data_IF_402996012252
#
_entry.id   IF_402996012252
#
_cell.length_a   1.000
_cell.length_b   1.000
_cell.length_c   1.000
_cell.angle_alpha   90.00
_cell.angle_beta   90.00
_cell.angle_gamma   90.00
#
_symmetry.space_group_name_H-M   'P 1'
#
loop_
_entity.id
_entity.type
_entity.pdbx_description
1 polymer ?
#
# COMPACT_ATOMS: atom_id res chain seq x y z
N UNK A 1 27.04 -58.84 51.00
CA UNK A 1 26.98 -58.54 49.23
C UNK A 1 25.88 -57.05 48.97
N UNK A 2 26.55 -56.49 48.76
CA UNK A 2 25.77 -55.16 48.86
C UNK A 2 25.66 -54.46 47.31
N UNK A 3 24.53 -54.35 46.62
CA UNK A 3 24.06 -53.83 45.42
C UNK A 3 23.98 -52.27 45.74
N UNK A 4 24.63 -51.45 44.95
CA UNK A 4 24.56 -50.21 44.85
C UNK A 4 23.60 -50.14 43.77
N UNK A 5 22.41 -49.00 43.75
CA UNK A 5 21.38 -48.93 43.15
C UNK A 5 21.54 -47.83 42.21
N UNK A 6 22.14 -47.95 41.09
CA UNK A 6 22.43 -46.59 40.39
C UNK A 6 21.02 -45.76 39.81
N UNK A 7 20.92 -44.72 40.56
CA UNK A 7 19.23 -43.89 40.36
C UNK A 7 19.92 -43.04 38.93
N UNK A 8 18.91 -44.08 37.57
CA UNK A 8 18.83 -43.15 36.72
C UNK A 8 18.30 -41.66 36.47
N UNK A 9 19.15 -41.15 36.21
CA UNK A 9 19.10 -39.22 36.22
C UNK A 9 17.84 -39.27 35.03
N UNK A 10 16.80 -38.98 35.41
CA UNK A 10 15.74 -38.44 34.56
C UNK A 10 16.07 -36.90 33.93
N UNK A 11 16.28 -36.93 32.52
CA UNK A 11 16.45 -36.12 31.73
C UNK A 11 15.15 -35.16 31.70
N UNK A 12 15.68 -33.58 32.37
CA UNK A 12 14.67 -33.01 32.42
C UNK A 12 14.10 -32.05 31.07
N UNK A 13 13.15 -32.36 30.28
CA UNK A 13 13.07 -31.93 28.87
C UNK A 13 13.06 -30.27 29.33
N UNK A 14 14.48 -29.68 28.04
CA UNK A 14 14.18 -28.53 27.94
C UNK A 14 12.81 -27.84 27.43
N UNK A 15 12.16 -27.07 27.65
CA UNK A 15 10.70 -26.37 26.95
C UNK A 15 11.76 -25.23 26.41
N UNK A 16 11.75 -25.21 25.72
CA UNK A 16 12.35 -24.11 24.51
C UNK A 16 11.05 -23.40 24.88
N UNK A 17 11.80 -21.82 25.16
CA UNK A 17 11.07 -20.77 25.60
C UNK A 17 10.23 -20.23 24.38
N UNK A 18 8.88 -20.15 24.54
CA UNK A 18 8.28 -19.31 23.62
C UNK A 18 8.21 -17.95 22.89
N UNK A 19 8.41 -18.17 21.43
CA UNK A 19 8.88 -16.75 21.31
C UNK A 19 7.31 -16.12 21.08
N UNK A 20 7.60 -14.70 21.61
CA UNK A 20 6.58 -14.12 21.90
C UNK A 20 6.61 -12.82 20.77
N UNK A 21 5.41 -13.16 19.59
CA UNK A 21 5.68 -12.38 18.81
C UNK A 21 4.59 -10.57 18.95
N UNK A 22 5.64 -9.70 18.78
CA UNK A 22 4.93 -8.30 19.04
C UNK A 22 3.91 -8.03 18.32
N UNK A 23 3.06 -7.58 18.44
CA UNK A 23 1.85 -7.34 17.33
C UNK A 23 2.60 -5.57 17.09
N UNK A 24 2.28 -5.30 15.96
CA UNK A 24 2.45 -4.20 15.81
C UNK A 24 1.62 -2.80 16.49
N UNK A 25 0.32 -3.84 16.25
CA UNK A 25 -1.08 -3.19 17.71
C UNK A 25 -0.83 -2.95 19.10
N UNK A 26 0.36 -3.48 19.63
CA UNK A 26 0.78 -3.44 20.74
C UNK A 26 1.46 -2.35 21.08
N UNK A 27 1.91 -1.51 20.38
CA UNK A 27 2.72 -0.53 19.97
C UNK A 27 1.88 0.61 20.47
N UNK A 28 2.35 1.96 21.63
CA UNK A 28 1.82 3.34 21.87
C UNK A 28 1.48 4.01 20.68
N UNK A 29 0.59 4.41 20.21
CA UNK A 29 -0.38 5.33 19.41
C UNK A 29 0.81 6.34 18.66
N UNK A 30 1.92 7.02 19.62
CA UNK A 30 2.94 7.69 19.46
C UNK A 30 4.13 7.22 18.63
N UNK A 31 4.63 5.66 18.81
CA UNK A 31 5.34 5.29 18.30
C UNK A 31 4.75 4.61 16.93
N UNK A 32 3.50 4.11 16.55
CA UNK A 32 2.95 3.92 15.15
C UNK A 32 2.96 5.22 14.69
N UNK A 33 2.22 6.34 15.13
CA UNK A 33 2.51 7.42 14.26
C UNK A 33 3.85 7.90 13.97
N UNK A 34 4.63 7.49 14.38
CA UNK A 34 6.44 7.81 14.16
C UNK A 34 6.81 6.99 13.03
N UNK A 35 6.20 5.66 12.95
CA UNK A 35 6.41 4.86 11.61
C UNK A 35 5.47 5.32 10.63
N UNK A 36 4.20 5.84 10.59
CA UNK A 36 3.77 6.09 9.63
C UNK A 36 4.42 7.66 9.13
N UNK A 37 4.48 8.28 9.76
CA UNK A 37 5.24 9.38 9.39
C UNK A 37 6.86 9.63 8.37
N UNK A 38 7.68 8.10 8.82
CA UNK A 38 8.25 7.12 7.75
C UNK A 38 7.80 7.01 6.22
N UNK A 39 6.40 6.86 6.36
CA UNK A 39 5.95 6.17 4.87
C UNK A 39 5.77 7.14 3.79
N UNK A 40 6.22 6.62 2.69
CA UNK A 40 5.56 7.46 1.60
C UNK A 40 3.58 7.27 1.50
N UNK A 41 3.64 8.29 0.46
CA UNK A 41 1.85 8.29 0.72
C UNK A 41 1.70 7.18 -0.12
N UNK A 42 2.26 6.59 -0.75
CA UNK A 42 1.81 4.86 -1.29
C UNK A 42 1.76 3.70 0.11
N UNK A 43 2.85 4.33 0.56
CA UNK A 43 2.73 3.17 2.14
C UNK A 43 1.49 3.74 2.67
N UNK A 44 1.53 4.50 3.05
CA UNK A 44 0.30 4.81 3.79
C UNK A 44 -1.10 4.58 3.54
N UNK A 45 -1.52 4.66 2.28
CA UNK A 45 -2.47 4.30 1.77
C UNK A 45 -2.43 2.86 1.72
N UNK A 46 -1.65 1.69 1.34
CA UNK A 46 -1.45 0.74 1.61
C UNK A 46 -1.89 0.10 2.95
N UNK A 47 -1.44 1.07 4.05
CA UNK A 47 -1.12 0.68 5.20
C UNK A 47 -2.89 0.70 5.98
N UNK A 48 -3.18 1.89 5.33
CA UNK A 48 -4.70 2.36 5.59
C UNK A 48 -6.00 1.04 5.30
N UNK A 49 -5.74 0.39 4.31
CA UNK A 49 -6.28 -0.62 3.28
C UNK A 49 -6.14 -2.60 4.21
N UNK A 50 -4.92 -2.29 5.42
CA UNK A 50 -5.12 -3.66 6.17
C UNK A 50 -5.88 -3.94 6.85
N UNK A 51 -6.20 -2.64 7.52
CA UNK A 51 -7.31 -3.25 8.62
C UNK A 51 -7.55 -1.99 8.88
N UNK A 52 -8.96 -2.19 9.76
CA UNK A 52 -9.45 -1.18 10.41
C UNK A 52 -8.82 -0.13 11.56
N UNK A 53 -8.05 -0.87 12.31
CA UNK A 53 -7.19 -0.29 13.49
C UNK A 53 -6.45 1.28 12.22
N UNK A 54 -5.44 0.71 11.72
CA UNK A 54 -4.94 1.61 11.08
C UNK A 54 -5.05 2.40 9.74
N UNK A 55 -6.20 2.28 9.49
CA UNK A 55 -7.34 3.06 8.72
C UNK A 55 -7.43 4.18 9.54
N UNK A 56 -8.24 3.97 10.73
CA UNK A 56 -8.44 5.15 11.30
C UNK A 56 -7.32 5.88 12.36
N UNK A 57 -6.26 4.95 12.54
CA UNK A 57 -5.23 6.10 13.25
C UNK A 57 -4.84 7.15 12.00
N UNK A 58 -4.29 6.53 11.10
CA UNK A 58 -3.72 7.00 10.13
C UNK A 58 -4.92 8.35 9.70
N UNK A 59 -6.24 8.02 9.10
CA UNK A 59 -7.11 9.22 8.45
C UNK A 59 -7.62 9.93 9.42
N UNK A 60 -7.30 9.35 11.06
CA UNK A 60 -7.72 10.97 12.40
C UNK A 60 -6.55 11.12 12.62
N UNK A 61 -5.90 11.68 11.55
CA UNK A 61 -4.52 12.83 11.74
C UNK A 61 -4.20 13.34 10.61
N UNK A 62 -4.53 14.69 10.72
CA UNK A 62 -4.83 15.52 9.35
C UNK A 62 -3.01 15.63 9.21
N UNK A 63 -1.77 15.58 9.96
CA UNK A 63 -0.52 15.80 9.44
C UNK A 63 -0.16 14.92 9.01
N UNK A 64 -0.81 13.58 8.86
CA UNK A 64 -0.03 12.25 8.14
C UNK A 64 -0.58 12.13 6.67
N UNK A 65 -2.03 13.14 6.73
CA UNK A 65 -2.61 13.28 5.42
C UNK A 65 -2.34 14.26 4.77
N UNK A 66 -1.82 15.53 5.11
CA UNK A 66 -1.96 16.51 4.59
C UNK A 66 0.03 16.83 3.91
N UNK A 67 0.36 15.54 4.21
CA UNK A 67 1.87 15.27 3.07
C UNK A 67 1.40 14.92 2.09
N UNK A 68 0.35 14.44 1.48
CA UNK A 68 0.01 14.51 0.28
C UNK A 68 -0.40 15.75 -0.88
N UNK A 69 0.96 15.45 -1.80
CA UNK A 69 0.65 16.79 -2.28
C UNK A 69 -0.78 17.01 -2.72
N UNK A 70 -1.45 16.20 -3.31
CA UNK A 70 -2.73 16.31 -3.83
C UNK A 70 -4.10 16.56 -2.84
N UNK A 71 -3.33 16.31 -1.48
CA UNK A 71 -4.35 17.20 -0.70
C UNK A 71 -4.92 19.14 -0.69
N UNK A 72 -4.64 19.16 -0.93
CA UNK A 72 -5.09 21.68 -1.32
C UNK A 72 -5.87 20.99 -2.40
N UNK A 73 -5.59 20.35 -3.91
CA UNK A 73 -6.04 20.41 -4.61
C UNK A 73 -7.18 19.64 -4.71
N UNK A 74 -7.46 18.60 -3.72
CA UNK A 74 -8.51 17.67 -3.47
C UNK A 74 -9.55 18.57 -2.68
N UNK A 75 -9.33 19.05 -1.64
CA UNK A 75 -9.85 19.80 -0.89
C UNK A 75 -10.38 20.80 -1.77
N UNK A 76 -10.15 21.40 -2.61
CA UNK A 76 -10.82 22.71 -3.09
C UNK A 76 -11.95 21.74 -4.17
N UNK A 77 -11.56 21.11 -5.16
CA UNK A 77 -11.96 20.86 -6.10
C UNK A 77 -13.27 19.63 -5.55
N UNK A 78 -13.20 18.84 -4.03
CA UNK A 78 -14.10 18.39 -3.99
C UNK A 78 -14.82 18.21 -2.93
N UNK A 79 -15.32 19.82 -2.29
CA UNK A 79 -15.83 20.29 -1.11
C UNK A 79 -17.20 19.07 -0.50
N UNK A 80 -18.02 19.32 -1.90
CA UNK A 80 -19.14 18.31 -1.48
C UNK A 80 -18.92 16.69 -0.60
N UNK A 81 -18.03 16.30 -1.53
CA UNK A 81 -17.57 14.65 -0.92
C UNK A 81 -16.99 15.04 0.46
N UNK A 82 -16.16 15.86 0.71
CA UNK A 82 -15.97 16.07 2.46
C UNK A 82 -16.81 16.39 3.38
N UNK A 83 -17.65 17.11 2.84
CA UNK A 83 -18.87 17.63 3.77
C UNK A 83 -19.50 16.23 4.53
N UNK A 84 -19.72 15.14 3.58
CA UNK A 84 -20.29 14.02 4.23
C UNK A 84 -19.43 13.10 5.53
N UNK A 85 -20.24 13.07 6.39
CA UNK A 85 -19.95 12.61 7.65
C UNK A 85 -18.87 10.66 7.21
N UNK A 86 -18.04 10.56 7.59
CA UNK A 86 -17.38 9.28 7.38
C UNK A 86 -18.40 8.57 8.83
N UNK A 87 -18.34 7.09 8.80
CA UNK A 87 -18.84 6.01 9.73
C UNK A 87 -17.99 6.15 10.58
N UNK A 88 -16.54 6.55 10.54
CA UNK A 88 -15.51 5.45 11.45
C UNK A 88 -14.52 6.93 12.08
N UNK A 89 -14.89 8.26 10.94
CA UNK A 89 -13.22 9.18 11.59
C UNK A 89 -14.80 9.94 11.83
N UNK A 90 -13.65 11.18 12.71
CA UNK A 90 -13.46 12.35 13.51
C UNK A 90 -14.66 13.18 12.27
N UNK A 91 -15.50 13.93 12.80
CA UNK A 91 -16.16 15.21 12.29
C UNK A 91 -15.08 15.93 11.09
N UNK A 92 -15.46 15.99 9.98
CA UNK A 92 -14.31 16.64 9.09
C UNK A 92 -13.31 16.13 8.66
N UNK A 93 -12.73 15.13 9.50
CA UNK A 93 -11.60 14.10 8.38
C UNK A 93 -11.86 13.54 7.36
N UNK A 94 -10.64 14.57 6.45
CA UNK A 94 -10.47 13.60 4.94
C UNK A 94 -9.62 12.29 4.66
N UNK A 95 -10.59 11.18 4.41
CA UNK A 95 -9.12 10.14 4.17
C UNK A 95 -8.57 10.06 3.07
N UNK A 96 -7.23 10.22 3.41
CA UNK A 96 -6.32 9.38 2.15
C UNK A 96 -7.10 8.54 1.24
N UNK A 97 -6.93 8.75 -0.25
CA UNK A 97 -7.53 8.31 -1.09
C UNK A 97 -7.13 8.20 -2.06
N UNK A 98 -7.11 7.51 -3.01
CA UNK A 98 -6.63 7.10 -4.45
C UNK A 98 -6.45 8.25 -5.07
N UNK A 99 -8.15 9.03 -5.13
CA UNK A 99 -8.65 10.21 -5.56
C UNK A 99 -7.63 11.08 -5.45
N UNK A 100 -7.32 11.32 -4.09
CA UNK A 100 -6.29 12.45 -3.59
C UNK A 100 -5.39 12.53 -4.04
N UNK A 101 -4.19 11.70 -4.33
CA UNK A 101 -2.72 11.08 -4.26
C UNK A 101 -3.13 11.33 -6.10
N UNK A 102 -3.93 10.88 -7.03
CA UNK A 102 -3.69 11.15 -8.41
C UNK A 102 -3.09 12.57 -8.68
N UNK A 103 -2.57 12.04 -10.34
CA UNK A 103 -2.60 13.56 -10.85
C UNK A 103 -0.82 14.33 -9.85
N UNK A 104 -0.52 14.20 -8.81
CA UNK A 104 -0.35 14.83 -7.91
C UNK A 104 0.73 14.09 -7.31
N UNK A 105 0.62 13.78 -6.54
CA UNK A 105 1.44 12.59 -5.59
C UNK A 105 2.33 12.01 -6.85
N UNK A 106 3.95 11.93 -6.69
CA UNK A 106 5.01 10.81 -7.37
C UNK A 106 5.15 9.37 -6.41
N UNK A 107 4.70 8.68 -7.22
CA UNK A 107 5.22 7.21 -6.38
C UNK A 107 6.90 7.32 -5.80
N UNK A 108 7.46 7.48 -4.72
CA UNK A 108 8.69 7.27 -4.66
C UNK A 108 9.21 5.89 -5.65
N UNK A 109 10.77 6.57 -5.55
CA UNK A 109 11.58 5.51 -5.99
C UNK A 109 12.20 4.70 -4.39
N UNK A 110 11.11 3.54 -4.73
CA UNK A 110 11.96 2.59 -3.17
C UNK A 110 13.45 2.22 -3.76
N UNK A 111 14.65 2.86 -3.09
CA UNK A 111 15.88 3.10 -2.76
C UNK A 111 16.20 1.49 -2.39
N UNK A 112 15.33 0.52 -1.73
CA UNK A 112 15.87 -0.47 -1.10
C UNK A 112 16.37 -2.00 -2.56
N UNK A 113 18.17 -2.19 -2.47
CA UNK A 113 17.74 -2.99 -3.12
C UNK A 113 17.00 -4.54 -2.76
N UNK A 114 16.08 -4.93 -2.76
CA UNK A 114 15.71 -6.79 -2.34
C UNK A 114 17.13 -7.49 -2.53
N UNK A 115 17.89 -7.72 -1.61
CA UNK A 115 18.81 -8.53 -1.46
C UNK A 115 18.47 -10.28 -1.99
N UNK A 116 17.31 -10.37 -1.99
CA UNK A 116 17.10 -11.98 -2.76
C UNK A 116 17.04 -11.63 -4.36
N UNK A 117 16.09 -10.93 -5.20
CA UNK A 117 16.50 -10.76 -6.35
C UNK A 117 17.17 -9.72 -7.35
N UNK A 118 17.72 -8.84 -6.38
CA UNK A 118 18.53 -7.80 -7.37
C UNK A 118 18.08 -6.76 -7.56
N UNK A 119 16.88 -6.81 -8.17
CA UNK A 119 15.84 -5.86 -9.01
C UNK A 119 14.99 -4.81 -7.42
N UNK A 120 15.08 -3.83 -7.85
CA UNK A 120 14.39 -2.53 -6.95
C UNK A 120 13.34 -2.68 -7.79
N UNK A 121 12.36 -3.20 -7.21
CA UNK A 121 11.10 -3.15 -7.31
C UNK A 121 10.36 -1.66 -6.89
N UNK A 122 9.90 -0.60 -8.06
CA UNK A 122 9.57 0.48 -8.01
C UNK A 122 8.06 0.82 -7.44
N UNK A 123 7.39 1.63 -6.77
CA UNK A 123 6.75 1.72 -5.90
C UNK A 123 5.57 1.73 -6.65
N UNK A 124 5.52 2.41 -8.23
CA UNK A 124 4.48 2.55 -9.38
C UNK A 124 4.18 0.97 -9.73
N UNK A 125 4.71 0.27 -9.54
CA UNK A 125 4.76 -1.64 -9.96
C UNK A 125 3.90 -2.12 -9.24
N UNK A 126 4.28 -1.93 -7.88
CA UNK A 126 3.39 -1.96 -6.35
C UNK A 126 2.17 -1.66 -6.61
N UNK A 127 2.10 0.08 -6.66
CA UNK A 127 0.57 0.67 -6.62
C UNK A 127 -0.27 -0.14 -7.95
N UNK A 128 0.44 -0.37 -9.15
CA UNK A 128 -0.21 -1.45 -10.25
C UNK A 128 -0.50 -3.03 -10.22
N UNK A 129 0.21 -3.20 -8.99
CA UNK A 129 -0.41 -4.55 -8.75
C UNK A 129 -1.34 -4.66 -7.82
N UNK A 130 -1.50 -3.83 -6.60
CA UNK A 130 -2.59 -3.49 -6.05
C UNK A 130 -3.60 -2.70 -6.21
N UNK A 131 -3.63 -1.63 -7.27
CA UNK A 131 -4.74 -0.90 -7.41
C UNK A 131 -4.54 -0.99 -8.74
N UNK A 132 -3.93 -1.19 -9.79
CA UNK A 132 -3.93 -0.82 -11.39
C UNK A 132 -5.04 -2.18 -11.43
N UNK A 133 -5.70 -3.08 -11.17
CA UNK A 133 -6.26 -4.33 -11.38
C UNK A 133 -7.88 -4.04 -11.43
N UNK A 134 -8.38 -4.19 -12.95
CA UNK A 134 -9.59 -4.26 -13.70
C UNK A 134 -9.67 -5.68 -12.98
N UNK A 135 -10.39 -5.77 -12.02
CA UNK A 135 -11.05 -6.78 -11.92
C UNK A 135 -11.24 -7.67 -12.86
N UNK A 136 -10.95 -8.83 -13.64
CA UNK A 136 -10.90 -10.05 -14.46
C UNK A 136 -12.64 -9.82 -14.81
N UNK A 137 -13.16 -10.49 -13.34
CA UNK A 137 -14.46 -10.80 -13.09
C UNK A 137 -16.02 -9.89 -13.72
N UNK A 138 -15.08 -8.75 -13.58
CA UNK A 138 -15.95 -7.48 -13.22
C UNK A 138 -15.68 -6.23 -14.03
N UNK A 139 -15.32 -6.51 -15.44
CA UNK A 139 -15.02 -5.74 -16.54
C UNK A 139 -16.06 -4.32 -16.41
N UNK A 140 -17.06 -4.96 -16.53
CA UNK A 140 -18.15 -3.79 -16.30
C UNK A 140 -18.24 -2.66 -15.00
N UNK A 141 -18.08 -3.11 -14.04
CA UNK A 141 -17.48 -2.64 -12.54
C UNK A 141 -16.57 -1.92 -13.16
N UNK A 142 -15.37 -1.53 -13.92
CA UNK A 142 -13.90 -1.02 -14.31
C UNK A 142 -14.12 0.22 -15.06
N UNK A 143 -16.03 0.74 -15.49
CA UNK A 143 -15.23 1.84 -16.60
C UNK A 143 -15.13 2.86 -16.13
N UNK A 144 -15.20 3.25 -14.66
CA UNK A 144 -15.13 4.89 -13.70
C UNK A 144 -13.70 4.28 -13.16
N UNK A 145 -13.38 3.78 -12.72
CA UNK A 145 -12.41 4.47 -11.04
C UNK A 145 -10.89 3.41 -11.12
N UNK A 146 -10.29 3.29 -12.39
CA UNK A 146 -8.83 2.19 -12.37
C UNK A 146 -7.82 3.69 -12.38
N UNK A 147 -7.25 2.98 -11.50
CA UNK A 147 -5.94 4.18 -11.54
C UNK A 147 -4.60 3.26 -11.78
N UNK A 148 -3.82 4.14 -12.48
CA UNK A 148 -2.46 2.98 -12.58
C UNK A 148 -1.81 4.03 -12.78
N UNK A 149 -0.26 3.93 -12.26
CA UNK A 149 1.13 4.33 -11.80
C UNK A 149 1.92 4.47 -13.28
N UNK A 150 2.12 5.86 -13.67
CA UNK A 150 3.04 5.67 -14.80
C UNK A 150 4.38 5.38 -14.43
N UNK A 151 5.17 4.58 -15.21
CA UNK A 151 6.64 4.56 -15.26
C UNK A 151 7.76 5.10 -15.41
N UNK A 152 6.89 6.38 -16.38
CA UNK A 152 7.77 7.36 -16.45
C UNK A 152 7.89 8.62 -15.97
N UNK A 153 6.83 8.96 -15.26
CA UNK A 153 6.65 10.26 -14.76
C UNK A 153 6.19 9.91 -13.09
N UNK A 154 6.48 8.50 -12.57
CA UNK A 154 5.89 8.16 -11.45
C UNK A 154 4.67 8.77 -10.80
N UNK A 155 3.52 9.41 -11.45
CA UNK A 155 2.20 9.77 -11.35
C UNK A 155 1.23 8.69 -11.55
N UNK A 156 0.24 8.93 -10.51
CA UNK A 156 -0.70 8.10 -10.24
C UNK A 156 -1.94 8.97 -11.57
N UNK A 157 -2.57 8.06 -12.42
CA UNK A 157 -3.47 8.46 -13.26
C UNK A 157 -4.42 7.44 -13.75
N UNK A 158 -5.83 8.02 -14.13
CA UNK A 158 -6.79 7.36 -14.78
C UNK A 158 -6.37 6.29 -15.68
N UNK A 159 -6.92 5.12 -15.97
CA UNK A 159 -6.51 4.76 -17.39
C UNK A 159 -6.80 4.68 -18.75
N UNK A 160 -7.63 6.10 -18.29
CA UNK A 160 -7.77 6.84 -19.92
C UNK A 160 -6.42 7.48 -20.61
N UNK A 161 -5.82 8.05 -19.33
CA UNK A 161 -4.00 8.55 -19.60
C UNK A 161 -3.27 7.51 -20.31
N UNK A 162 -3.70 6.27 -20.14
CA UNK A 162 -2.96 5.49 -21.05
C UNK A 162 -3.71 4.95 -22.55
N UNK A 163 -2.85 5.12 -23.31
CA UNK A 163 -3.11 5.04 -24.58
C UNK A 163 -3.92 3.49 -24.99
N UNK A 164 -2.36 2.76 -25.19
CA UNK A 164 -1.84 1.36 -25.15
C UNK A 164 -3.13 0.24 -24.34
N UNK A 165 -3.59 0.69 -23.37
CA UNK A 165 -5.03 -0.13 -22.79
C UNK A 165 -6.33 -0.28 -23.59
N UNK A 166 -6.25 0.54 -24.49
CA UNK A 166 -7.52 0.75 -25.26
C UNK A 166 -7.01 -0.13 -26.52
N UNK A 167 -5.89 -0.58 -26.84
CA UNK A 167 -4.97 -1.73 -27.77
C UNK A 167 -5.10 -3.16 -27.80
N UNK A 168 -5.13 -3.60 -26.67
CA UNK A 168 -4.67 -4.62 -26.32
C UNK A 168 -5.54 -5.47 -25.49
N UNK A 169 -5.41 -6.55 -25.61
CA UNK A 169 -6.27 -7.66 -25.03
C UNK A 169 -5.45 -7.84 -23.46
N UNK A 170 -5.56 -7.00 -22.07
CA UNK A 170 -5.17 -7.05 -21.24
C UNK A 170 -4.58 -8.69 -20.73
N UNK A 171 -5.58 -9.67 -21.21
CA UNK A 171 -5.04 -11.26 -20.75
C UNK A 171 -3.66 -11.20 -21.31
N UNK A 172 -3.26 -10.82 -22.32
CA UNK A 172 -1.70 -11.29 -23.13
C UNK A 172 -0.73 -10.33 -22.04
N UNK A 173 -1.22 -10.03 -21.48
CA UNK A 173 -0.06 -9.02 -20.78
C UNK A 173 0.58 -9.81 -19.41
N UNK A 174 -0.60 -10.39 -18.43
CA UNK A 174 -0.25 -10.18 -16.92
C UNK A 174 0.64 -12.15 -17.11
N UNK A 175 0.44 -12.92 -18.49
CA UNK A 175 0.75 -14.26 -18.55
C UNK A 175 2.51 -14.96 -17.60
N UNK A 176 3.27 -13.90 -18.20
CA UNK A 176 4.54 -14.65 -17.87
C UNK A 176 5.77 -13.47 -17.21
N UNK A 177 6.40 -13.36 -16.06
CA UNK A 177 7.53 -12.78 -15.66
C UNK A 177 7.90 -11.73 -16.33
N UNK A 178 7.23 -10.75 -16.16
CA UNK A 178 8.25 -9.53 -16.77
C UNK A 178 7.48 -8.59 -17.26
N UNK A 179 6.43 -7.77 -16.93
CA UNK A 179 5.71 -6.65 -17.72
C UNK A 179 6.83 -5.36 -16.71
N UNK A 180 7.50 -5.30 -17.56
CA UNK A 180 8.49 -3.79 -17.24
C UNK A 180 7.64 -2.80 -18.45
N UNK A 181 7.31 -2.60 -19.74
CA UNK A 181 7.67 -2.04 -20.98
C UNK A 181 6.62 -0.81 -21.35
N UNK A 182 5.36 -0.90 -20.73
CA UNK A 182 4.67 -0.01 -21.00
C UNK A 182 3.57 0.44 -19.57
N UNK A 183 3.77 1.00 -19.01
CA UNK A 183 3.43 1.79 -17.68
C UNK A 183 3.61 3.17 -18.26
N UNK A 184 3.79 3.93 -19.32
CA UNK A 184 4.13 5.08 -19.92
C UNK A 184 2.47 5.76 -20.04
N UNK A 185 2.37 7.16 -19.17
CA UNK A 185 0.79 7.90 -19.63
C UNK A 185 1.33 8.62 -20.67
N UNK A 186 0.31 9.11 -21.44
CA UNK A 186 0.52 9.73 -22.81
C UNK A 186 1.01 10.98 -22.87
N UNK A 187 1.00 11.58 -21.67
CA UNK A 187 2.07 12.84 -21.43
C UNK A 187 3.68 12.98 -21.39
N UNK A 188 4.39 10.98 -21.23
CA UNK A 188 5.41 10.82 -21.54
C UNK A 188 5.63 10.01 -22.66
N UNK A 189 4.90 9.87 -23.90
CA UNK A 189 5.25 9.54 -24.47
C UNK A 189 5.38 10.76 -26.05
N UNK A 190 5.50 12.00 -25.32
CA UNK A 190 5.92 13.19 -26.07
C UNK A 190 7.46 13.56 -26.07
#
# INVERSE_FOLDING_TARGET
>A
MTTIDYGSASANPQTKPAETKISFRSLPLELRHQIFSSCTVLGLLILSHTCHAMYVDINSNPHLVQQSEGYLNYVECWPLEISKPHPMLPAGAIPLTVRMISYYDKVEEYCGRDPLDGYRRREWSLFNEVYGGCHRDHPDQCQNECWWACGGCDLIRRKEDFPWIRSISIAKYLDYRGIVQVSNCKDCWV
#
